data_IF_726113245196
#
_entry.id   IF_726113245196
#
_cell.length_a   1.000
_cell.length_b   1.000
_cell.length_c   1.000
_cell.angle_alpha   90.00
_cell.angle_beta   90.00
_cell.angle_gamma   90.00
#
_symmetry.space_group_name_H-M   'P 1'
#
loop_
_entity.id
_entity.type
_entity.pdbx_description
1 polymer ?
#
# COMPACT_ATOMS: atom_id res chain seq x y z
N UNK A 1 -17.15 -2.89 9.70
CA UNK A 1 -16.24 -2.74 9.26
C UNK A 1 -14.97 -1.87 9.73
N UNK A 2 -14.22 -2.43 9.37
CA UNK A 2 -12.67 -1.56 9.97
C UNK A 2 -12.71 -1.01 8.94
N UNK A 3 -12.20 0.51 9.09
CA UNK A 3 -11.63 1.12 8.00
C UNK A 3 -10.41 0.86 7.48
N UNK A 4 -9.97 1.16 5.92
CA UNK A 4 -8.96 0.51 5.83
C UNK A 4 -7.76 1.15 6.60
N UNK A 5 -7.86 2.70 6.48
CA UNK A 5 -6.78 2.93 7.54
C UNK A 5 -6.36 2.14 8.53
N UNK A 6 -7.26 1.82 9.74
CA UNK A 6 -7.01 0.98 10.84
C UNK A 6 -6.45 -0.21 10.45
N UNK A 7 -6.62 -0.91 9.41
CA UNK A 7 -6.32 -2.29 8.64
C UNK A 7 -4.58 -2.25 8.65
N UNK A 8 -4.05 -1.11 8.02
CA UNK A 8 -2.73 -0.64 7.14
C UNK A 8 -1.76 -0.56 8.36
N UNK A 9 -2.45 0.51 9.43
CA UNK A 9 -1.65 0.78 10.77
C UNK A 9 -1.56 -0.15 11.82
N UNK A 10 -2.82 -1.33 11.74
CA UNK A 10 -2.74 -2.35 12.38
C UNK A 10 -1.28 -3.82 11.68
N UNK A 11 -1.77 -3.54 10.61
CA UNK A 11 -0.49 -4.53 10.11
C UNK A 11 1.10 -3.89 9.88
N UNK A 12 0.90 -2.70 9.87
CA UNK A 12 2.30 -2.03 9.85
C UNK A 12 3.25 -1.86 11.19
N UNK A 13 2.50 -1.77 12.21
CA UNK A 13 2.73 -2.29 13.67
C UNK A 13 3.26 -3.89 13.73
N UNK A 14 2.44 -4.67 13.86
CA UNK A 14 2.54 -5.90 13.57
C UNK A 14 4.01 -6.28 12.45
N UNK A 15 3.65 -5.69 11.17
CA UNK A 15 5.33 -5.89 11.06
C UNK A 15 6.44 -5.42 11.84
N UNK A 16 6.65 -4.28 12.27
CA UNK A 16 7.64 -3.45 12.89
C UNK A 16 7.51 -4.68 14.10
N UNK A 17 6.72 -5.13 15.34
CA UNK A 17 6.83 -6.13 15.87
C UNK A 17 7.77 -6.96 15.85
N UNK A 18 7.48 -8.08 14.83
CA UNK A 18 8.25 -9.13 14.28
C UNK A 18 9.53 -8.58 13.86
N UNK A 19 9.65 -7.57 13.09
CA UNK A 19 11.17 -7.25 12.60
C UNK A 19 11.50 -6.96 13.99
N UNK A 20 11.31 -6.48 14.65
CA UNK A 20 12.44 -6.03 16.27
C UNK A 20 12.30 -7.32 16.99
N UNK A 21 11.28 -8.16 16.88
CA UNK A 21 11.46 -9.83 18.06
C UNK A 21 12.11 -11.01 16.65
N UNK A 22 12.22 -10.95 15.53
CA UNK A 22 13.68 -11.66 14.82
C UNK A 22 14.70 -11.29 14.22
N UNK A 23 14.44 -9.64 14.09
CA UNK A 23 15.73 -9.21 13.33
C UNK A 23 16.70 -8.49 14.27
N UNK A 24 16.11 -7.93 15.25
CA UNK A 24 16.08 -6.63 16.23
C UNK A 24 16.16 -5.73 15.60
N UNK A 25 16.84 -4.24 16.09
CA UNK A 25 16.68 -3.25 16.08
C UNK A 25 17.10 -2.41 14.68
N UNK A 26 18.98 -3.32 14.40
CA UNK A 26 19.82 -2.86 13.74
C UNK A 26 19.33 -2.69 11.74
N UNK A 27 18.83 -4.18 12.23
CA UNK A 27 18.53 -4.64 10.71
C UNK A 27 17.09 -4.24 10.45
N UNK A 28 16.24 -3.85 11.41
CA UNK A 28 14.75 -3.70 11.26
C UNK A 28 14.92 -1.93 10.39
N UNK A 29 15.98 -0.74 11.05
CA UNK A 29 15.86 0.19 10.53
C UNK A 29 16.61 0.04 9.31
N UNK A 30 18.02 -0.88 8.88
CA UNK A 30 18.49 -1.20 7.79
C UNK A 30 17.25 -1.94 6.52
N UNK A 31 16.30 -2.64 6.89
CA UNK A 31 15.70 -2.86 5.88
C UNK A 31 14.00 -1.89 5.90
N UNK A 32 13.49 -0.89 6.32
CA UNK A 32 13.14 0.20 6.22
C UNK A 32 14.16 1.28 5.36
N UNK A 33 14.73 1.11 5.60
CA UNK A 33 15.91 2.50 4.64
C UNK A 33 15.95 2.10 3.78
N UNK A 34 16.30 0.50 3.04
CA UNK A 34 16.33 0.01 1.79
C UNK A 34 15.22 0.29 0.69
N UNK A 35 13.64 0.96 1.69
CA UNK A 35 12.34 1.04 0.63
C UNK A 35 12.63 2.76 1.24
N UNK A 36 13.63 3.70 0.89
CA UNK A 36 13.70 4.67 1.03
C UNK A 36 13.24 5.41 0.02
N UNK A 37 13.43 5.29 -1.22
CA UNK A 37 13.02 5.14 -2.65
C UNK A 37 11.34 5.17 -2.98
N UNK A 38 10.72 4.28 -2.39
CA UNK A 38 9.20 3.95 -2.54
C UNK A 38 8.84 4.87 -1.38
N UNK A 39 8.80 4.91 -0.14
CA UNK A 39 8.86 5.89 0.91
C UNK A 39 8.63 7.48 0.13
N UNK A 40 9.44 7.67 -0.18
CA UNK A 40 9.66 9.61 -1.01
C UNK A 40 8.67 9.57 -2.19
N UNK A 41 8.70 8.04 -3.02
CA UNK A 41 7.93 8.19 -4.07
C UNK A 41 5.98 8.41 -3.68
N UNK A 42 6.11 8.58 -2.20
CA UNK A 42 4.57 8.67 -1.57
C UNK A 42 4.40 10.25 -1.92
N UNK A 43 5.20 10.99 -1.43
CA UNK A 43 5.58 12.59 -1.65
C UNK A 43 4.73 13.19 -3.27
N UNK A 44 5.18 12.71 -3.93
CA UNK A 44 4.81 13.60 -5.50
C UNK A 44 3.03 12.40 -5.37
N UNK A 45 2.57 11.19 -5.15
CA UNK A 45 1.42 10.95 -5.36
C UNK A 45 0.11 11.43 -3.99
N UNK A 46 1.32 11.91 -3.02
CA UNK A 46 0.48 12.68 -1.97
C UNK A 46 -0.10 14.45 -2.62
N UNK A 47 1.09 15.29 -2.93
CA UNK A 47 0.53 15.84 -4.03
C UNK A 47 -0.09 16.07 -5.11
N UNK A 48 0.37 15.03 -5.84
CA UNK A 48 -1.06 14.74 -7.17
C UNK A 48 -2.61 14.87 -6.23
N UNK A 49 -2.63 13.70 -5.29
CA UNK A 49 -3.91 13.16 -5.00
C UNK A 49 -4.51 14.59 -4.37
N UNK A 50 -3.86 15.71 -3.57
CA UNK A 50 -4.10 16.62 -2.98
C UNK A 50 -4.37 17.93 -4.11
N UNK A 51 -3.93 18.11 -4.68
CA UNK A 51 -4.11 19.06 -6.41
C UNK A 51 -5.66 18.59 -6.82
N UNK A 52 -6.02 17.12 -7.25
CA UNK A 52 -7.16 16.80 -7.48
C UNK A 52 -8.26 17.21 -6.27
N UNK A 53 -8.07 16.50 -4.87
CA UNK A 53 -9.15 16.51 -3.95
C UNK A 53 -9.11 18.29 -3.87
N UNK A 54 -8.09 19.05 -3.99
CA UNK A 54 -8.59 20.55 -4.20
C UNK A 54 -9.46 21.15 -5.13
N UNK A 55 -9.14 20.55 -5.89
CA UNK A 55 -10.05 21.00 -7.50
C UNK A 55 -11.33 20.90 -7.64
N UNK A 56 -11.70 19.41 -7.05
CA UNK A 56 -13.06 18.92 -7.24
C UNK A 56 -13.84 19.17 -6.15
N UNK A 57 -13.71 19.36 -4.78
CA UNK A 57 -14.08 19.93 -3.65
C UNK A 57 -15.51 20.36 -3.07
N UNK A 58 -15.93 21.22 -4.62
CA UNK A 58 -17.05 21.76 -4.88
C UNK A 58 -18.32 20.83 -5.83
N UNK A 59 -17.63 19.60 -6.20
CA UNK A 59 -18.11 18.72 -7.09
C UNK A 59 -18.80 17.49 -6.33
N UNK A 60 -19.74 16.74 -6.49
CA UNK A 60 -19.92 15.40 -6.66
C UNK A 60 -19.30 14.07 -6.35
N UNK A 61 -18.37 13.68 -5.83
CA UNK A 61 -17.53 12.47 -6.34
C UNK A 61 -18.05 11.60 -6.80
N UNK A 62 -17.72 11.14 -7.79
CA UNK A 62 -18.99 9.90 -8.46
C UNK A 62 -17.37 8.57 -8.10
N UNK A 63 -17.98 7.34 -7.25
CA UNK A 63 -17.18 6.31 -7.37
C UNK A 63 -17.62 5.24 -8.55
N UNK A 64 -16.23 5.58 -9.46
CA UNK A 64 -16.11 4.86 -10.33
C UNK A 64 -15.44 3.01 -9.97
N UNK A 65 -14.83 3.20 -8.56
CA UNK A 65 -14.23 1.58 -8.09
C UNK A 65 -15.75 0.77 -7.76
N UNK A 66 -16.47 1.24 -7.39
CA UNK A 66 -17.74 0.42 -6.85
C UNK A 66 -17.77 -0.61 -7.32
N UNK A 67 -17.57 -1.00 -8.61
CA UNK A 67 -17.66 -2.65 -9.22
C UNK A 67 -16.52 -3.46 -8.86
N UNK A 68 -15.38 -3.03 -8.57
CA UNK A 68 -14.13 -3.68 -7.90
C UNK A 68 -14.01 -4.44 -6.85
N UNK A 69 -15.11 -5.70 -6.97
CA UNK A 69 -15.28 -6.95 -5.68
C UNK A 69 -13.72 -7.42 -6.01
N UNK A 70 -12.85 -6.76 -4.91
CA UNK A 70 -11.68 -8.03 -4.50
C UNK A 70 -12.33 -8.35 -3.55
N UNK A 71 -12.04 -10.38 -4.19
CA UNK A 71 -12.70 -11.27 -3.18
C UNK A 71 -11.84 -11.44 -2.06
N UNK A 72 -11.82 -11.85 -1.20
CA UNK A 72 -11.26 -12.47 0.07
C UNK A 72 -10.46 -13.38 -0.49
N UNK A 73 -10.89 -14.08 -1.00
CA UNK A 73 -10.63 -15.76 -1.37
C UNK A 73 -9.45 -15.52 -2.16
N UNK A 74 -9.44 -14.75 -3.27
CA UNK A 74 -8.46 -14.27 -4.52
C UNK A 74 -7.58 -13.43 -3.79
N UNK A 75 -7.51 -12.55 -3.01
CA UNK A 75 -6.18 -11.95 -2.18
C UNK A 75 -5.44 -13.06 -1.24
N UNK A 76 -6.62 -13.84 -0.75
CA UNK A 76 -5.76 -14.82 0.37
C UNK A 76 -4.79 -15.89 -0.82
N UNK A 77 -5.34 -16.20 -1.63
CA UNK A 77 -4.28 -17.24 -3.10
C UNK A 77 -3.22 -16.51 -3.77
N UNK A 78 -3.45 -14.93 -4.09
CA UNK A 78 -2.17 -14.39 -4.26
C UNK A 78 -0.75 -14.22 -3.22
N UNK A 79 -1.64 -13.67 -1.82
CA UNK A 79 -0.64 -13.81 -0.67
C UNK A 79 0.24 -14.95 -0.40
N UNK A 80 -0.34 -15.92 -0.45
CA UNK A 80 0.09 -17.27 -0.63
C UNK A 80 0.98 -17.54 -1.95
N UNK A 81 0.70 -17.16 -2.98
CA UNK A 81 1.63 -17.50 -3.82
C UNK A 81 2.96 -16.98 -4.01
N UNK A 82 2.88 -14.98 -3.19
CA UNK A 82 3.90 -14.41 -3.11
C UNK A 82 4.50 -14.88 -1.71
N UNK A 83 4.34 -15.25 -1.11
CA UNK A 83 5.17 -15.95 0.08
C UNK A 83 5.64 -17.38 -0.16
N UNK A 84 5.21 -17.71 -0.74
CA UNK A 84 6.17 -19.20 -1.76
C UNK A 84 6.99 -18.96 -2.47
N UNK A 85 6.51 -17.69 -3.18
CA UNK A 85 7.70 -17.10 -4.43
C UNK A 85 9.06 -16.56 -3.35
N UNK A 86 9.13 -15.67 -2.32
CA UNK A 86 9.50 -15.37 -1.95
C UNK A 86 10.15 -16.22 -0.95
N UNK A 87 9.58 -17.33 -0.83
CA UNK A 87 10.20 -18.10 0.42
C UNK A 87 11.54 -18.84 -0.71
N UNK A 88 11.28 -19.19 -2.11
CA UNK A 88 11.78 -19.34 -2.84
C UNK A 88 13.21 -18.91 -3.07
N UNK A 89 13.48 -17.00 -3.40
CA UNK A 89 13.75 -16.34 -3.95
C UNK A 89 14.77 -15.37 -2.58
N UNK A 90 14.52 -15.44 -1.47
CA UNK A 90 14.65 -14.86 -0.76
C UNK A 90 15.13 -15.48 0.93
N UNK A 91 16.25 -16.42 0.40
CA UNK A 91 16.72 -17.23 2.00
C UNK A 91 16.08 -17.24 3.09
N UNK A 92 14.55 -18.18 2.34
CA UNK A 92 13.92 -18.99 2.88
C UNK A 92 12.95 -17.94 3.96
N UNK A 93 12.58 -18.31 5.45
CA UNK A 93 11.74 -17.95 5.61
C UNK A 93 12.39 -16.40 6.17
N UNK A 94 13.32 -15.80 6.43
CA UNK A 94 14.05 -14.80 6.61
C UNK A 94 14.21 -13.49 5.68
N UNK A 95 14.43 -13.92 4.41
CA UNK A 95 14.18 -13.51 3.84
C UNK A 95 13.13 -12.80 3.13
N UNK A 96 11.86 -14.28 3.49
CA UNK A 96 10.40 -13.90 2.62
C UNK A 96 9.65 -13.13 3.92
N UNK A 97 10.00 -12.61 5.06
CA UNK A 97 10.04 -11.91 6.31
C UNK A 97 10.44 -10.39 5.72
N UNK A 98 11.79 -10.35 5.70
CA UNK A 98 12.07 -9.29 5.36
C UNK A 98 11.77 -8.39 4.18
N UNK A 99 10.53 -9.27 2.89
CA UNK A 99 10.03 -8.32 2.23
C UNK A 99 8.93 -7.54 2.79
N UNK A 100 8.37 -7.82 3.67
CA UNK A 100 6.52 -7.97 4.02
C UNK A 100 6.33 -5.82 4.16
N UNK A 101 7.90 -5.11 4.61
CA UNK A 101 7.90 -4.07 4.79
C UNK A 101 7.63 -3.26 2.69
N UNK A 102 8.13 -3.90 2.47
CA UNK A 102 7.54 -3.44 0.99
C UNK A 102 6.75 -3.57 0.27
N UNK A 103 5.92 -4.46 0.83
CA UNK A 103 4.60 -5.17 -0.11
C UNK A 103 3.43 -4.22 0.78
N UNK A 104 3.87 -4.09 2.29
CA UNK A 104 3.31 -2.48 3.14
C UNK A 104 3.04 -1.40 2.32
N UNK A 105 4.52 -1.05 1.36
CA UNK A 105 5.15 0.36 1.01
C UNK A 105 4.16 0.46 -0.28
N UNK A 106 3.94 -0.59 -0.90
CA UNK A 106 3.43 -1.01 -2.02
C UNK A 106 1.79 -0.88 -2.46
N UNK A 107 0.93 -1.09 -1.09
CA UNK A 107 -0.06 -1.19 -0.77
C UNK A 107 -0.69 -0.04 -0.98
N UNK A 108 0.19 0.99 0.17
CA UNK A 108 -0.02 2.52 0.11
C UNK A 108 -0.11 2.95 -1.12
N UNK A 109 1.05 2.98 -1.94
CA UNK A 109 1.01 3.04 -3.23
C UNK A 109 -0.15 2.75 -4.15
N UNK A 110 -0.53 1.70 -4.09
CA UNK A 110 -1.56 0.99 -4.64
C UNK A 110 -2.96 1.85 -4.26
N UNK A 111 -3.01 2.01 -2.81
CA UNK A 111 -4.28 2.55 -2.51
C UNK A 111 -4.40 4.59 -3.26
N UNK A 112 -2.97 5.44 -3.01
CA UNK A 112 -2.75 6.39 -3.33
C UNK A 112 -3.27 6.42 -5.27
N UNK A 113 -2.87 5.57 -5.94
CA UNK A 113 -3.09 5.26 -7.14
C UNK A 113 -4.15 5.24 -7.42
N UNK A 114 -5.27 4.03 -7.26
CA UNK A 114 -6.63 3.91 -7.27
C UNK A 114 -7.59 5.05 -7.11
N UNK A 115 -7.35 6.08 -5.76
CA UNK A 115 -7.94 7.20 -5.23
C UNK A 115 -7.40 8.33 -6.48
N UNK A 116 -6.20 8.46 -6.64
CA UNK A 116 -5.78 9.51 -7.80
C UNK A 116 -6.51 9.15 -8.99
N UNK A 117 -6.92 8.04 -9.65
CA UNK A 117 -7.33 7.52 -10.61
C UNK A 117 -8.51 7.68 -10.55
N UNK A 118 -9.48 7.61 -9.76
CA UNK A 118 -10.97 7.85 -9.08
C UNK A 118 -11.51 9.07 -9.63
N UNK A 119 -10.30 10.33 -8.65
CA UNK A 119 -10.15 11.77 -8.82
C UNK A 119 -10.17 12.26 -10.57
N UNK A 120 -9.36 11.22 -10.99
CA UNK A 120 -9.26 11.82 -12.50
C UNK A 120 -10.02 11.68 -13.34
N UNK A 121 -10.97 10.83 -13.24
CA UNK A 121 -12.01 10.25 -13.93
C UNK A 121 -12.84 11.49 -13.17
N UNK A 122 -13.26 11.65 -12.31
CA UNK A 122 -14.14 12.85 -12.02
C UNK A 122 -13.66 14.63 -12.51
N UNK A 123 -12.47 14.58 -12.16
CA UNK A 123 -12.16 16.15 -13.16
C UNK A 123 -12.48 16.09 -15.06
N UNK A 124 -12.44 14.90 -15.32
CA UNK A 124 -12.58 14.51 -16.75
C UNK A 124 -14.47 14.77 -16.90
N UNK A 125 -14.80 14.47 -15.62
CA UNK A 125 -16.15 14.56 -15.84
C UNK A 125 -16.67 16.14 -15.69
N UNK A 126 -16.42 16.60 -14.89
CA UNK A 126 -16.65 17.76 -14.31
C UNK A 126 -15.97 19.19 -15.08
N UNK A 127 -14.72 19.15 -14.95
CA UNK A 127 -13.80 20.11 -15.56
C UNK A 127 -13.39 20.28 -16.88
N UNK A 128 -13.28 19.37 -17.50
CA UNK A 128 -12.99 19.02 -19.12
C UNK A 128 -14.43 18.73 -19.85
#
# INVERSE_FOLDING_TARGET
>A
MTKPLNLFTATFIAIIAVYLFIFGENKTIELIEMEYLYILGLIPLGFIFLYYRFKLKDYEIIDFNKNVKFSFSSSVVFFIIFQIVDYIQEDGFIGMISQWFFYWVMGIIALFLMEIINYYKNYKVHCL
#
